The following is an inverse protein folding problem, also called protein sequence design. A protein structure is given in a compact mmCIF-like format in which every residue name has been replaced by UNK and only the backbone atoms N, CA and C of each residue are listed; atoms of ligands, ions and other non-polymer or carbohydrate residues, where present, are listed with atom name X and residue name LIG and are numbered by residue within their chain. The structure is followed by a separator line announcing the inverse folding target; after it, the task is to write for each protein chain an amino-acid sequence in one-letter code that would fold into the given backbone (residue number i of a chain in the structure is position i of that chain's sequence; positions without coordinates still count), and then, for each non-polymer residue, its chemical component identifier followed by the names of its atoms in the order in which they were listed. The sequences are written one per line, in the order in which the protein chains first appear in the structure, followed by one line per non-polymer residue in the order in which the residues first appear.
data_IF_074827295610
#
_entry.id   IF_074827295610
#
_cell.length_a   1.000
_cell.length_b   1.000
_cell.length_c   1.000
_cell.angle_alpha   90.00
_cell.angle_beta   90.00
_cell.angle_gamma   90.00
#
_symmetry.space_group_name_H-M   'P 1'
#
loop_
_entity.id
_entity.type
_entity.pdbx_description
1 polymer ?
#
# COMPACT_ATOMS: atom_id res chain seq x y z
N UNK A 1 18.09 13.47 -17.70
CA UNK A 1 17.94 12.92 -16.56
C UNK A 1 16.92 11.83 -16.31
N UNK A 2 17.42 10.44 -15.94
CA UNK A 2 16.30 9.37 -15.87
C UNK A 2 15.58 9.92 -14.46
N UNK A 3 14.30 9.87 -14.68
CA UNK A 3 13.03 9.46 -13.31
C UNK A 3 13.89 8.37 -12.58
N UNK A 4 13.63 8.35 -11.35
CA UNK A 4 13.73 6.90 -10.55
C UNK A 4 12.29 6.04 -10.77
N UNK A 5 11.79 4.88 -11.11
CA UNK A 5 11.25 4.49 -11.03
C UNK A 5 10.75 3.22 -9.61
N UNK A 6 9.58 3.83 -8.78
CA UNK A 6 9.77 3.01 -7.73
C UNK A 6 8.66 2.30 -7.38
N UNK A 7 7.31 2.23 -8.75
CA UNK A 7 6.34 1.25 -8.98
C UNK A 7 6.66 0.64 -10.29
N UNK A 8 6.31 -0.21 -10.54
CA UNK A 8 6.32 -0.74 -11.72
C UNK A 8 5.40 -1.67 -11.98
N UNK A 9 4.19 -1.89 -12.46
CA UNK A 9 3.06 -3.09 -12.41
C UNK A 9 3.21 -3.06 -14.06
N UNK A 10 3.38 -4.67 -14.06
CA UNK A 10 3.45 -5.56 -15.95
C UNK A 10 2.32 -6.31 -16.03
N UNK A 11 1.58 -6.38 -16.79
CA UNK A 11 1.04 -7.58 -17.09
C UNK A 11 0.20 -8.13 -16.14
N UNK A 12 -0.11 -7.09 -14.99
CA UNK A 12 -1.23 -7.55 -13.78
C UNK A 12 -2.57 -8.36 -13.79
N UNK A 13 -3.22 -9.25 -13.52
CA UNK A 13 -4.42 -10.02 -13.50
C UNK A 13 -5.47 -10.32 -12.07
N UNK A 14 -6.05 -10.11 -12.18
CA UNK A 14 -6.39 -10.57 -10.79
C UNK A 14 -8.19 -11.25 -11.06
N UNK A 15 -8.75 -12.07 -11.17
CA UNK A 15 -9.65 -12.71 -11.46
C UNK A 15 -10.26 -13.14 -9.93
N UNK A 16 -11.68 -13.43 -9.70
CA UNK A 16 -12.13 -14.26 -8.35
C UNK A 16 -13.46 -15.32 -9.06
N UNK A 17 -12.64 -16.41 -8.90
CA UNK A 17 -13.60 -17.87 -9.52
C UNK A 17 -13.33 -17.37 -11.38
N UNK A 18 -14.50 -17.63 -11.99
CA UNK A 18 -14.50 -17.21 -13.37
C UNK A 18 -14.46 -15.95 -13.43
N UNK A 19 -15.11 -15.12 -13.47
CA UNK A 19 -14.86 -13.19 -13.07
C UNK A 19 -13.23 -12.96 -13.21
N UNK A 20 -13.08 -12.22 -14.20
CA UNK A 20 -11.68 -11.12 -14.41
C UNK A 20 -12.53 -9.95 -13.18
N UNK A 21 -11.44 -9.48 -12.89
CA UNK A 21 -11.29 -8.36 -12.18
C UNK A 21 -10.82 -7.17 -12.90
N UNK A 22 -9.65 -7.80 -12.76
CA UNK A 22 -8.91 -6.76 -14.48
C UNK A 22 -8.14 -7.54 -14.60
N UNK A 23 -7.46 -7.31 -15.81
CA UNK A 23 -6.36 -7.89 -16.71
C UNK A 23 -5.28 -7.33 -17.46
N UNK A 24 -4.25 -7.54 -17.52
CA UNK A 24 -3.00 -6.94 -19.00
C UNK A 24 -3.13 -5.24 -18.60
N UNK A 25 -2.57 -5.51 -16.99
CA UNK A 25 -2.82 -3.75 -16.50
C UNK A 25 -1.33 -3.71 -16.43
N UNK A 26 -0.75 -2.49 -17.00
CA UNK A 26 0.61 -2.03 -16.93
C UNK A 26 0.35 -0.18 -16.13
N UNK A 27 1.61 -0.19 -14.98
CA UNK A 27 1.44 1.19 -14.46
C UNK A 27 2.96 1.11 -14.05
N UNK A 28 3.24 2.50 -14.37
CA UNK A 28 4.86 2.84 -13.93
C UNK A 28 4.88 4.26 -13.15
N UNK A 29 5.17 4.17 -11.63
CA UNK A 29 5.28 5.70 -10.56
C UNK A 29 6.59 5.68 -10.64
N UNK A 30 7.03 7.07 -11.28
CA UNK A 30 8.42 7.20 -10.62
C UNK A 30 8.44 8.03 -9.49
N UNK A 31 9.28 8.56 -8.91
CA UNK A 31 9.89 9.28 -8.03
C UNK A 31 9.19 10.89 -8.04
N UNK A 32 8.14 11.39 -6.83
CA UNK A 32 7.79 12.30 -7.32
C UNK A 32 6.45 12.70 -7.90
N UNK A 33 5.94 11.77 -8.41
CA UNK A 33 4.90 11.34 -8.99
C UNK A 33 3.54 11.66 -8.79
N UNK A 34 2.27 11.58 -8.98
CA UNK A 34 1.00 11.76 -8.49
C UNK A 34 0.12 10.86 -9.70
N UNK A 35 -0.41 9.68 -9.36
CA UNK A 35 -0.86 9.09 -10.27
C UNK A 35 -2.24 8.45 -9.57
N UNK A 36 -3.30 9.06 -10.30
CA UNK A 36 -4.73 8.52 -10.07
C UNK A 36 -5.61 7.91 -10.75
N UNK A 37 -6.14 6.91 -10.12
CA UNK A 37 -6.76 5.89 -10.82
C UNK A 37 -8.60 6.01 -11.20
N UNK A 38 -8.83 6.17 -12.02
CA UNK A 38 -10.63 7.10 -11.88
C UNK A 38 -11.06 5.41 -12.91
N UNK A 39 -12.27 5.51 -12.28
CA UNK A 39 -13.29 4.57 -12.85
C UNK A 39 -14.63 4.51 -11.78
N UNK A 40 -15.78 3.75 -12.28
CA UNK A 40 -16.64 3.45 -11.40
C UNK A 40 -16.84 2.78 -10.34
N UNK A 41 -17.26 2.93 -8.99
CA UNK A 41 -17.58 1.89 -8.15
C UNK A 41 -17.72 0.82 -8.39
N UNK A 42 -17.05 -0.30 -7.94
CA UNK A 42 -16.66 -1.34 -8.62
C UNK A 42 -16.39 -2.35 -9.98
N UNK A 43 -15.47 -1.08 -10.62
CA UNK A 43 -14.58 -1.80 -11.47
C UNK A 43 -13.17 -2.20 -10.91
N UNK A 44 -12.88 -2.57 -9.84
CA UNK A 44 -11.69 -3.02 -9.41
C UNK A 44 -10.52 -1.92 -8.66
N UNK A 45 -10.87 -1.17 -8.64
CA UNK A 45 -10.31 0.02 -8.28
C UNK A 45 -8.94 0.01 -7.23
N UNK A 46 -10.06 -0.57 -6.13
CA UNK A 46 -9.68 -1.10 -4.40
C UNK A 46 -9.17 -2.58 -4.34
N UNK A 47 -9.13 -3.27 -5.71
CA UNK A 47 -8.59 -4.43 -5.77
C UNK A 47 -7.75 -4.50 -6.33
N UNK A 48 -7.16 -3.41 -7.28
CA UNK A 48 -5.75 -3.16 -7.93
C UNK A 48 -4.90 -2.87 -6.73
N UNK A 49 -5.63 -1.77 -5.99
CA UNK A 49 -4.87 -0.90 -5.23
C UNK A 49 -4.17 -2.02 -3.72
N UNK A 50 -5.28 -3.21 -3.42
CA UNK A 50 -4.79 -4.28 -2.47
C UNK A 50 -3.74 -4.95 -3.27
N UNK A 51 -3.35 -5.12 -3.96
CA UNK A 51 -2.68 -6.06 -5.09
C UNK A 51 -1.25 -5.44 -5.30
N UNK A 52 -1.72 -3.94 -5.56
CA UNK A 52 0.04 -3.63 -5.87
C UNK A 52 0.64 -3.20 -4.35
N UNK A 53 -0.36 -3.48 -3.49
CA UNK A 53 0.29 -3.68 -2.03
C UNK A 53 0.90 -4.98 -1.61
N UNK A 54 0.61 -5.59 -2.14
CA UNK A 54 0.78 -7.05 -1.75
C UNK A 54 -0.36 -8.07 -0.05
N UNK A 55 -1.39 -6.91 -0.27
CA UNK A 55 -2.58 -7.54 1.07
C UNK A 55 -3.43 -8.47 -0.31
N UNK A 56 -3.20 -8.87 -1.09
CA UNK A 56 -4.33 -9.65 -1.77
C UNK A 56 -3.49 -10.68 -3.32
N UNK A 57 -3.39 -11.68 -3.47
CA UNK A 57 -2.48 -12.29 -4.45
C UNK A 57 -3.38 -11.68 -5.59
N UNK A 58 -2.33 -12.02 -7.00
CA UNK A 58 -2.43 -11.99 -8.14
C UNK A 58 -2.55 -13.34 -9.12
N UNK A 59 -3.33 -13.35 -9.88
CA UNK A 59 -3.69 -14.32 -10.84
C UNK A 59 -2.42 -14.55 -12.13
N UNK A 60 -1.46 -12.99 -12.42
CA UNK A 60 -0.71 -13.12 -13.68
C UNK A 60 -0.01 -11.75 -13.12
N UNK A 61 1.18 -11.75 -13.73
CA UNK A 61 1.72 -10.49 -13.80
C UNK A 61 2.54 -10.16 -12.59
N UNK A 62 3.20 -9.15 -12.49
CA UNK A 62 4.14 -8.53 -11.24
C UNK A 62 3.95 -7.03 -10.69
N UNK A 63 4.34 -7.32 -9.66
CA UNK A 63 4.86 -5.60 -9.18
C UNK A 63 6.22 -5.70 -8.57
N UNK A 64 6.44 -4.76 -9.23
CA UNK A 64 7.98 -4.08 -8.58
C UNK A 64 8.07 -2.59 -7.67
N UNK A 65 8.56 -2.57 -6.56
CA UNK A 65 8.61 -1.76 -5.89
C UNK A 65 10.11 -1.48 -5.69
N UNK A 66 10.45 -0.08 -6.00
CA UNK A 66 12.10 -0.12 -5.47
C UNK A 66 12.49 -1.32 -6.40
N UNK A 67 12.21 -1.86 -7.24
CA UNK A 67 13.00 -2.70 -7.73
C UNK A 67 13.00 -4.09 -7.13
N UNK A 68 12.36 -4.40 -5.90
CA UNK A 68 12.15 -5.55 -5.54
C UNK A 68 10.57 -6.41 -6.30
N UNK A 69 10.71 -7.37 -6.72
CA UNK A 69 9.35 -8.20 -7.17
C UNK A 69 9.02 -8.45 -5.79
N UNK A 70 7.91 -7.63 -5.75
CA UNK A 70 6.79 -8.29 -4.55
C UNK A 70 5.85 -9.53 -4.79
N UNK A 71 5.61 -9.86 -6.22
CA UNK A 71 4.97 -11.40 -6.22
C UNK A 71 5.52 -12.11 -6.11
N UNK A 72 6.88 -12.01 -5.65
CA UNK A 72 7.82 -13.37 -5.93
C UNK A 72 8.07 -13.64 -4.36
N UNK A 73 7.64 -13.01 -3.51
CA UNK A 73 7.71 -12.74 -2.31
C UNK A 73 6.68 -13.68 -1.52
N UNK A 74 7.06 -14.80 -0.91
CA UNK A 74 6.02 -15.18 0.25
C UNK A 74 5.22 -14.26 1.32
N UNK A 75 4.20 -14.51 1.70
CA UNK A 75 3.00 -13.39 2.53
C UNK A 75 4.07 -12.58 3.64
N UNK A 76 4.99 -13.51 4.70
CA UNK A 76 5.71 -12.83 5.23
C UNK A 76 6.72 -12.36 5.21
N UNK A 77 7.33 -12.24 4.19
CA UNK A 77 8.31 -11.13 3.06
C UNK A 77 7.55 -10.07 3.01
N UNK A 78 6.34 -10.30 2.14
CA UNK A 78 5.41 -9.34 1.61
C UNK A 78 5.12 -8.29 2.71
N UNK A 79 4.35 -8.99 3.58
CA UNK A 79 4.08 -8.15 4.90
C UNK A 79 5.74 -7.30 5.53
N UNK A 80 6.76 -7.68 5.51
CA UNK A 80 7.56 -7.20 6.26
C UNK A 80 8.32 -6.16 4.93
N UNK A 81 8.40 -6.35 3.59
CA UNK A 81 8.42 -5.18 2.80
C UNK A 81 7.29 -4.09 3.17
N UNK A 82 6.28 -4.81 2.73
CA UNK A 82 4.64 -3.22 3.04
C UNK A 82 5.52 -2.57 4.24
N UNK A 83 5.72 -3.20 5.81
CA UNK A 83 6.05 -2.31 6.47
C UNK A 83 6.86 -1.24 5.98
N UNK A 84 7.94 -1.42 5.16
CA UNK A 84 9.21 -0.48 5.48
C UNK A 84 9.16 0.27 4.50
N UNK A 85 7.93 -0.34 3.48
CA UNK A 85 8.16 0.68 2.26
C UNK A 85 6.99 1.19 1.34
N UNK A 86 5.74 0.71 2.17
CA UNK A 86 4.74 1.36 1.77
C UNK A 86 3.82 2.00 2.88
N UNK A 87 3.36 3.14 2.66
CA UNK A 87 2.20 3.59 3.34
C UNK A 87 0.12 3.30 2.70
N UNK A 88 -0.38 3.17 3.60
CA UNK A 88 -1.90 3.40 2.56
C UNK A 88 -2.87 3.82 3.37
N UNK A 89 -3.63 4.37 2.61
CA UNK A 89 -4.75 4.69 3.68
C UNK A 89 -6.02 4.34 2.96
N UNK A 90 -6.70 3.74 3.58
CA UNK A 90 -7.46 2.44 3.74
C UNK A 90 -9.34 3.50 2.78
N UNK A 91 -10.02 3.14 2.63
CA UNK A 91 -11.51 3.92 2.19
C UNK A 91 -11.85 3.59 3.12
N UNK A 92 -11.98 2.80 4.18
CA UNK A 92 -13.02 2.34 5.35
C UNK A 92 -11.86 2.54 6.40
N UNK A 93 -12.47 2.87 7.82
CA UNK A 93 -11.68 3.34 8.90
C UNK A 93 -11.28 1.74 9.42
N UNK A 94 -9.92 1.68 9.32
CA UNK A 94 -9.27 0.31 9.69
C UNK A 94 -8.53 0.77 11.31
N UNK A 95 -9.04 1.03 12.18
CA UNK A 95 -9.00 1.77 13.54
C UNK A 95 -9.04 0.85 14.75
N UNK A 96 -8.01 0.56 15.67
CA UNK A 96 -8.17 -0.21 16.80
C UNK A 96 -8.83 0.26 17.65
N UNK A 97 -10.06 0.22 17.87
CA UNK A 97 -11.02 0.69 18.88
C UNK A 97 -10.46 0.53 20.24
N UNK A 98 -9.54 -0.28 20.98
CA UNK A 98 -9.03 -0.66 22.38
C UNK A 98 -7.94 -0.41 22.05
N UNK A 99 -7.05 0.83 21.27
CA UNK A 99 -6.31 1.36 21.43
C UNK A 99 -6.51 2.60 21.51
N UNK A 100 -5.46 3.45 22.16
CA UNK A 100 -5.80 5.45 22.07
C UNK A 100 -5.45 5.85 20.62
N UNK A 101 -6.03 6.93 20.40
CA UNK A 101 -5.58 7.50 19.12
C UNK A 101 -4.06 7.38 18.38
N UNK A 102 -2.87 7.92 19.67
CA UNK A 102 -2.06 8.01 20.30
C UNK A 102 -1.10 6.47 19.31
N UNK A 103 -1.44 5.46 19.83
CA UNK A 103 -1.43 4.19 19.83
C UNK A 103 -1.76 3.92 18.77
N UNK A 104 -3.26 4.00 18.02
CA UNK A 104 -3.19 3.80 16.60
C UNK A 104 -2.04 4.08 15.62
N UNK A 105 -1.70 5.90 16.01
CA UNK A 105 -0.88 6.24 14.88
C UNK A 105 0.16 6.21 15.31
N UNK A 106 1.02 5.12 16.38
CA UNK A 106 1.62 5.27 16.51
C UNK A 106 2.66 3.70 15.92
N UNK A 107 1.46 2.66 15.98
CA UNK A 107 1.39 1.72 15.76
C UNK A 107 2.40 0.87 14.50
N UNK A 108 2.11 1.41 13.50
CA UNK A 108 3.91 1.37 12.06
C UNK A 108 5.22 1.41 12.60
N UNK A 109 5.28 2.34 13.68
CA UNK A 109 6.73 2.45 14.25
C UNK A 109 6.50 1.35 15.69
N UNK A 110 6.15 1.15 15.91
CA UNK A 110 6.21 0.37 17.22
C UNK A 110 6.51 -1.73 16.24
N UNK A 111 5.39 -2.01 15.04
CA UNK A 111 6.08 -2.99 14.65
C UNK A 111 7.35 -2.84 14.03
N UNK A 112 7.67 -1.38 13.64
CA UNK A 112 9.08 -1.60 12.73
C UNK A 112 10.26 -1.77 13.75
N UNK A 113 9.75 -1.90 15.79
CA UNK A 113 10.54 -1.94 16.50
C UNK A 113 11.42 -0.73 16.64
N UNK A 114 10.71 0.57 15.89
CA UNK A 114 11.02 2.25 16.20
C UNK A 114 10.25 3.16 17.34
N UNK A 115 9.62 2.76 18.17
CA UNK A 115 8.71 3.86 18.72
C UNK A 115 9.22 4.97 18.36
N UNK A 116 8.84 6.06 18.72
CA UNK A 116 8.69 7.62 18.82
C UNK A 116 7.48 8.28 18.76
N UNK A 117 7.22 8.53 20.18
CA UNK A 117 6.40 9.21 21.03
C UNK A 117 6.73 11.16 20.13
N UNK A 118 7.95 11.44 20.04
CA UNK A 118 7.63 12.54 19.69
C UNK A 118 7.08 12.65 18.48
N UNK A 119 7.61 11.90 17.51
CA UNK A 119 7.06 11.83 16.08
C UNK A 119 5.37 11.87 15.69
N UNK A 120 4.87 10.47 16.83
CA UNK A 120 3.49 10.74 16.86
C UNK A 120 2.58 11.87 17.59
N UNK A 121 3.27 12.43 17.91
CA UNK A 121 3.02 14.12 18.19
C UNK A 121 3.01 15.04 17.30
N UNK A 122 3.98 14.90 17.00
CA UNK A 122 4.29 15.68 15.53
C UNK A 122 3.13 15.39 14.47
N UNK A 123 3.00 14.40 14.11
CA UNK A 123 1.74 14.48 12.91
C UNK A 123 0.29 14.06 13.53
N UNK A 124 0.05 14.29 14.65
CA UNK A 124 -0.91 14.58 15.07
C UNK A 124 -1.14 16.06 15.36
N UNK A 125 -0.59 16.85 15.40
CA UNK A 125 -0.28 18.10 15.63
C UNK A 125 -0.75 18.88 14.40
N UNK A 126 0.14 18.13 12.78
CA UNK A 126 -0.14 18.38 11.67
C UNK A 126 -1.55 18.53 11.06
N UNK A 127 -1.88 17.35 11.67
CA UNK A 127 -3.72 17.14 11.54
C UNK A 127 -4.65 17.66 12.87
N UNK A 128 -4.40 18.68 13.75
CA UNK A 128 -5.30 19.08 14.70
C UNK A 128 -5.40 18.47 15.53
N UNK A 129 -4.77 17.30 16.02
CA UNK A 129 -5.09 16.46 16.90
C UNK A 129 -4.09 16.56 18.07
N UNK A 130 -3.17 17.60 18.01
CA UNK A 130 -2.74 17.81 19.69
C UNK A 130 -3.24 18.03 20.64
N UNK A 131 -2.99 17.55 21.43
CA UNK A 131 -3.47 17.88 23.29
C UNK A 131 -3.66 16.27 23.68
#
# INVERSE_FOLDING_TARGET
MTATVLLDVSDLAKRYGDTAIFEGVFLSVCAGEFVAILGESGVGKSTLLNCIAGLDSVDAGRVRITGTDITALNESQQALFRRAHLGFVFQAFHVLPHLSVAHNVGLPLLLQGRPDAARVEAVLAGVGLAG
#
